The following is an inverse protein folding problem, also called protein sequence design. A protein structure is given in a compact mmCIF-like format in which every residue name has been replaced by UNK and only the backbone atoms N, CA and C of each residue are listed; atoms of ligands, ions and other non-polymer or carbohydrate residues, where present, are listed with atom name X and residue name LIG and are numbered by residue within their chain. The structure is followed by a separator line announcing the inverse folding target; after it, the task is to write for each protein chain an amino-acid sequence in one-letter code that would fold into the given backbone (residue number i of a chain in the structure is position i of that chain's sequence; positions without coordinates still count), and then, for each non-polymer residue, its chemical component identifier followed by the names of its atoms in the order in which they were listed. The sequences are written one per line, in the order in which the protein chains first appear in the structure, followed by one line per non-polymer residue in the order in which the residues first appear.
data_IF_122176416968
#
_entry.id   IF_122176416968
#
_cell.length_a   1.000
_cell.length_b   1.000
_cell.length_c   1.000
_cell.angle_alpha   90.00
_cell.angle_beta   90.00
_cell.angle_gamma   90.00
#
_symmetry.space_group_name_H-M   'P 1'
#
loop_
_entity.id
_entity.type
_entity.pdbx_description
1 polymer ?
#
# COMPACT_ATOMS: atom_id res chain seq x y z
N UNK A 1 64.30 -11.76 -25.22
CA UNK A 1 62.59 -11.42 -25.48
C UNK A 1 62.55 -10.65 -24.36
N UNK A 2 61.98 -9.33 -24.96
CA UNK A 2 62.13 -7.86 -24.85
C UNK A 2 60.74 -7.99 -23.75
N UNK A 3 60.46 -7.41 -22.62
CA UNK A 3 60.72 -5.83 -22.41
C UNK A 3 60.92 -5.18 -21.38
N UNK A 4 61.78 -3.88 -21.54
CA UNK A 4 62.28 -3.10 -20.21
C UNK A 4 60.87 -2.40 -20.30
N UNK A 5 60.87 -1.62 -19.01
CA UNK A 5 60.31 -0.09 -18.26
C UNK A 5 61.06 0.26 -17.25
N UNK A 6 61.72 0.81 -17.49
CA UNK A 6 62.75 1.77 -16.72
C UNK A 6 61.88 2.69 -15.84
N UNK A 7 62.72 3.58 -14.76
CA UNK A 7 62.25 4.93 -13.82
C UNK A 7 60.84 4.72 -13.37
N UNK A 8 61.34 5.58 -11.97
CA UNK A 8 62.44 7.15 -11.66
C UNK A 8 61.46 7.43 -10.33
N UNK A 9 62.43 7.14 -9.26
CA UNK A 9 62.75 7.93 -8.15
C UNK A 9 62.22 9.29 -7.82
N UNK A 10 61.20 9.88 -7.40
CA UNK A 10 61.34 10.85 -5.94
C UNK A 10 61.03 11.98 -6.44
N UNK A 11 60.08 12.91 -5.52
CA UNK A 11 60.61 13.50 -4.37
C UNK A 11 59.43 14.24 -3.68
N UNK A 12 59.18 14.17 -1.82
CA UNK A 12 58.41 14.18 -0.88
C UNK A 12 59.29 15.97 -0.67
N UNK A 13 58.56 17.10 -0.86
CA UNK A 13 58.26 18.72 -0.72
C UNK A 13 57.23 19.13 0.37
N UNK A 14 57.53 19.10 1.53
CA UNK A 14 57.35 20.04 2.59
C UNK A 14 57.24 21.58 1.70
N UNK A 15 55.99 22.16 2.25
CA UNK A 15 56.10 23.29 2.97
C UNK A 15 54.73 23.49 2.66
N UNK A 16 54.06 23.80 4.41
CA UNK A 16 52.95 25.37 4.16
C UNK A 16 53.30 26.67 3.68
N UNK A 17 52.16 26.94 3.03
CA UNK A 17 52.19 28.45 2.93
C UNK A 17 50.62 28.58 2.46
N UNK A 18 49.87 29.29 3.57
CA UNK A 18 48.47 29.89 3.51
C UNK A 18 48.25 30.86 2.56
N UNK A 19 47.48 30.87 1.66
CA UNK A 19 46.79 32.23 0.92
C UNK A 19 45.22 31.77 0.97
N UNK A 20 44.07 32.26 1.52
CA UNK A 20 43.13 33.06 1.36
C UNK A 20 42.56 32.91 0.04
N UNK A 21 42.35 32.17 -0.68
CA UNK A 21 41.24 32.25 -2.02
C UNK A 21 40.07 31.45 -2.12
N UNK A 22 39.22 32.36 -1.15
CA UNK A 22 37.76 32.49 -1.88
C UNK A 22 37.61 31.89 -3.17
N UNK A 23 36.75 30.97 -3.24
CA UNK A 23 36.55 30.47 -4.80
C UNK A 23 35.67 29.06 -4.71
N UNK A 24 34.18 29.54 -4.80
CA UNK A 24 33.14 28.59 -5.09
C UNK A 24 33.66 26.88 -4.89
N UNK A 25 32.91 26.27 -4.20
CA UNK A 25 32.72 24.82 -4.86
C UNK A 25 32.36 23.95 -4.25
N UNK A 26 32.07 24.38 -2.44
CA UNK A 26 31.69 23.18 -1.25
C UNK A 26 30.53 23.48 -0.65
N UNK A 27 29.48 23.90 -0.77
CA UNK A 27 28.35 23.99 -0.14
C UNK A 27 26.68 23.90 -0.76
N UNK A 28 26.99 23.54 -1.93
CA UNK A 28 25.60 23.13 -2.31
C UNK A 28 24.90 21.93 -1.54
N UNK A 29 24.69 21.74 -0.32
CA UNK A 29 24.31 20.61 0.29
C UNK A 29 22.84 20.47 -0.32
N UNK A 30 22.86 18.56 -0.84
CA UNK A 30 22.35 18.14 -1.33
C UNK A 30 21.01 18.47 -0.75
N UNK A 31 20.14 19.55 -0.70
CA UNK A 31 18.88 19.91 -0.53
C UNK A 31 17.87 18.90 -1.55
N UNK A 32 18.53 18.41 -2.39
CA UNK A 32 17.93 17.23 -3.44
C UNK A 32 17.45 16.24 -3.16
N UNK A 33 17.87 15.73 -1.89
CA UNK A 33 17.30 14.39 -1.53
C UNK A 33 15.79 14.00 -0.68
N UNK A 34 15.30 15.25 -0.78
CA UNK A 34 13.82 15.29 -0.28
C UNK A 34 13.28 15.64 -1.60
N UNK A 35 13.36 14.55 -2.89
CA UNK A 35 13.30 14.49 -3.49
C UNK A 35 11.89 13.41 -3.80
N UNK A 36 10.60 13.63 -3.28
CA UNK A 36 9.66 12.92 -3.90
C UNK A 36 10.08 11.88 -3.65
N UNK A 37 9.81 11.10 -2.41
CA UNK A 37 8.87 9.92 -1.64
C UNK A 37 7.69 10.53 -1.61
N UNK A 38 6.94 10.80 -2.61
CA UNK A 38 5.04 11.14 -2.34
C UNK A 38 4.62 9.91 -2.33
N UNK A 39 5.00 9.43 -0.55
CA UNK A 39 3.74 8.57 -0.02
C UNK A 39 2.02 8.55 -0.91
N UNK A 40 2.23 8.04 -2.36
CA UNK A 40 1.07 7.95 -2.97
C UNK A 40 0.40 6.48 -2.44
N UNK A 41 0.04 7.11 -1.08
CA UNK A 41 -1.08 6.32 -0.38
C UNK A 41 -2.13 5.86 -1.58
N UNK A 42 -2.49 4.48 -1.82
CA UNK A 42 -3.58 3.87 -2.32
C UNK A 42 -4.35 4.21 -1.16
N UNK A 43 -5.70 5.18 -1.72
CA UNK A 43 -6.33 5.27 -0.61
C UNK A 43 -8.23 4.89 -1.85
N UNK A 44 -8.30 3.69 -1.45
CA UNK A 44 -9.74 3.20 -2.14
C UNK A 44 -10.71 3.99 -0.95
N UNK A 45 -11.78 3.95 -1.75
CA UNK A 45 -13.22 5.23 -1.22
C UNK A 45 -14.14 3.93 -0.76
N UNK A 46 -14.11 2.53 -1.12
CA UNK A 46 -15.09 1.71 -0.70
C UNK A 46 -14.22 1.57 0.72
N UNK A 47 -15.66 1.55 1.50
CA UNK A 47 -15.66 2.03 2.83
C UNK A 47 -15.57 0.30 3.52
N UNK A 48 -14.44 0.24 4.88
CA UNK A 48 -13.79 -1.40 5.10
C UNK A 48 -16.13 -1.68 5.74
N UNK A 49 -16.52 -2.56 5.27
CA UNK A 49 -17.53 -3.32 5.93
C UNK A 49 -17.77 -3.60 7.44
N UNK A 50 -18.97 -2.75 8.37
CA UNK A 50 -19.14 -2.78 9.39
C UNK A 50 -19.80 -4.39 9.67
N UNK A 51 -19.39 -4.70 11.25
CA UNK A 51 -20.62 -6.30 11.32
C UNK A 51 -21.62 -5.76 11.67
N UNK A 52 -22.49 -6.36 11.14
CA UNK A 52 -24.10 -6.07 11.27
C UNK A 52 -24.39 -6.49 13.24
N UNK A 53 -25.53 -5.01 13.72
CA UNK A 53 -25.43 -5.56 14.93
C UNK A 53 -27.32 -5.90 15.07
N UNK A 54 -27.90 -6.26 14.37
CA UNK A 54 -28.88 -6.19 14.20
C UNK A 54 -29.78 -7.14 12.97
N UNK A 55 -30.56 -7.71 13.19
CA UNK A 55 -31.05 -8.98 12.06
C UNK A 55 -31.39 -8.19 10.53
N UNK A 56 -31.69 -7.24 10.62
CA UNK A 56 -32.24 -6.42 9.42
C UNK A 56 -31.44 -6.10 8.91
N UNK A 57 -29.58 -5.53 9.63
CA UNK A 57 -28.72 -5.04 9.13
C UNK A 57 -28.02 -6.39 8.32
N UNK A 58 -28.46 -7.49 8.75
CA UNK A 58 -27.83 -8.77 8.29
C UNK A 58 -28.23 -9.27 7.01
N UNK A 59 -29.50 -8.92 7.16
CA UNK A 59 -29.97 -9.45 5.77
C UNK A 59 -30.15 -8.10 5.16
N UNK A 60 -29.67 -6.57 5.19
CA UNK A 60 -29.43 -5.61 4.13
C UNK A 60 -27.87 -5.78 3.51
N UNK A 61 -27.18 -6.11 4.54
CA UNK A 61 -25.65 -6.58 4.27
C UNK A 61 -25.62 -7.56 3.30
N UNK A 62 -26.31 -8.69 3.27
CA UNK A 62 -26.25 -9.89 2.43
C UNK A 62 -27.10 -9.55 0.76
N UNK A 63 -27.84 -8.69 0.87
CA UNK A 63 -28.32 -8.11 -0.35
C UNK A 63 -27.61 -7.15 -0.67
N UNK A 64 -26.71 -6.53 -0.39
CA UNK A 64 -26.23 -5.27 -0.83
C UNK A 64 -24.71 -5.81 -0.96
N UNK A 65 -24.42 -6.98 -0.79
CA UNK A 65 -22.71 -7.07 -0.75
C UNK A 65 -22.10 -7.65 -1.81
N UNK A 66 -23.11 -8.12 -3.09
CA UNK A 66 -22.73 -8.36 -4.36
C UNK A 66 -22.39 -6.94 -4.93
N UNK A 67 -22.82 -5.67 -5.02
CA UNK A 67 -22.60 -4.16 -5.43
C UNK A 67 -21.58 -3.78 -4.75
N UNK A 68 -21.67 -3.78 -3.52
CA UNK A 68 -20.21 -3.70 -2.12
C UNK A 68 -18.92 -4.22 -3.22
N UNK A 69 -19.15 -5.37 -3.39
CA UNK A 69 -17.91 -5.60 -3.99
C UNK A 69 -17.63 -5.59 -5.80
N UNK A 70 -18.76 -5.25 -6.49
CA UNK A 70 -18.92 -4.53 -8.21
C UNK A 70 -17.96 -3.25 -7.75
N UNK A 71 -18.24 -2.62 -6.59
CA UNK A 71 -17.85 -0.80 -6.39
C UNK A 71 -16.60 -1.37 -5.95
N UNK A 72 -16.07 -2.21 -4.90
CA UNK A 72 -14.65 -2.19 -4.90
C UNK A 72 -13.71 -2.71 -5.82
N UNK A 73 -14.03 -3.75 -7.07
CA UNK A 73 -13.56 -4.22 -7.73
C UNK A 73 -13.21 -2.85 -8.96
N UNK A 74 -14.56 -2.28 -9.55
CA UNK A 74 -14.31 -0.80 -10.31
C UNK A 74 -12.91 0.06 -9.54
N UNK A 75 -12.80 0.06 -8.33
CA UNK A 75 -11.88 1.43 -7.63
C UNK A 75 -11.11 0.60 -7.77
N UNK A 76 -10.77 -0.50 -7.54
CA UNK A 76 -9.03 -1.30 -7.55
C UNK A 76 -8.49 -1.36 -8.85
N UNK A 77 -9.28 -1.55 -9.96
CA UNK A 77 -8.97 -1.78 -11.34
C UNK A 77 -8.95 0.23 -12.04
N UNK A 78 -9.66 1.13 -11.65
CA UNK A 78 -9.00 2.66 -11.80
C UNK A 78 -7.87 2.62 -11.06
N UNK A 79 -7.51 2.23 -9.07
CA UNK A 79 -6.53 2.46 -8.88
C UNK A 79 -5.11 1.99 -9.60
N UNK A 80 -5.57 0.21 -9.90
CA UNK A 80 -4.37 -0.29 -11.01
C UNK A 80 -3.71 0.63 -12.09
N UNK A 81 -4.99 0.72 -12.71
CA UNK A 81 -4.83 2.18 -13.83
C UNK A 81 -3.81 2.89 -13.42
N UNK A 82 -4.22 3.81 -12.93
CA UNK A 82 -3.36 5.29 -11.86
C UNK A 82 -2.00 4.66 -11.78
N UNK A 83 -1.70 3.18 -11.09
CA UNK A 83 -0.28 3.05 -10.97
C UNK A 83 0.66 3.07 -12.01
N UNK A 84 0.18 2.51 -13.39
CA UNK A 84 0.60 2.72 -14.56
C UNK A 84 1.38 3.83 -14.80
N UNK A 85 1.22 5.34 -13.98
CA UNK A 85 1.80 6.49 -14.22
C UNK A 85 2.53 7.03 -13.49
N UNK A 86 3.23 6.04 -12.43
CA UNK A 86 4.12 6.14 -11.44
C UNK A 86 5.46 5.82 -11.85
N UNK A 87 6.20 6.27 -11.25
CA UNK A 87 7.26 6.31 -11.39
C UNK A 87 7.69 4.40 -10.75
N UNK A 88 6.89 4.33 -9.45
CA UNK A 88 7.41 2.42 -9.20
C UNK A 88 5.97 1.79 -9.31
N UNK A 89 5.82 1.74 -10.26
CA UNK A 89 4.30 1.02 -10.83
C UNK A 89 4.24 -0.44 -9.81
N UNK A 90 5.54 -1.33 -9.69
CA UNK A 90 5.50 -2.56 -8.96
C UNK A 90 4.95 -2.22 -7.54
N UNK A 91 5.39 -1.51 -6.95
CA UNK A 91 5.13 -1.85 -5.45
C UNK A 91 3.83 -0.77 -5.46
N UNK A 92 3.25 0.01 -6.16
CA UNK A 92 1.79 0.62 -6.05
C UNK A 92 0.75 -0.76 -6.34
N UNK A 93 1.17 -0.96 -7.52
CA UNK A 93 0.35 -2.65 -7.78
C UNK A 93 0.07 -3.34 -6.57
N UNK A 94 1.18 -3.65 -5.92
CA UNK A 94 1.18 -4.28 -4.65
C UNK A 94 0.43 -4.05 -3.43
N UNK A 95 0.50 -2.76 -3.20
CA UNK A 95 -0.09 -1.16 -2.51
C UNK A 95 -1.54 -1.90 -2.73
N UNK A 96 -2.00 -1.85 -3.97
CA UNK A 96 -3.71 -1.86 -4.40
C UNK A 96 -3.89 -3.04 -4.16
N UNK A 97 -3.17 -4.45 -4.52
CA UNK A 97 -3.20 -5.78 -4.38
C UNK A 97 -3.76 -6.34 -2.58
N UNK A 98 -3.20 -5.65 -1.79
CA UNK A 98 -2.78 -5.90 -0.84
C UNK A 98 -4.09 -5.52 0.14
N UNK A 99 -4.44 -3.78 -0.03
CA UNK A 99 -5.74 -3.03 0.19
C UNK A 99 -6.88 -3.83 0.16
N UNK A 100 -6.88 -4.35 -1.48
CA UNK A 100 -8.27 -5.02 -1.86
C UNK A 100 -8.43 -6.61 -1.67
N UNK A 101 -6.96 -7.09 -1.05
CA UNK A 101 -6.94 -8.26 0.18
C UNK A 101 -7.79 -8.06 1.48
N UNK A 102 -6.96 -7.46 2.07
CA UNK A 102 -7.86 -6.77 3.38
C UNK A 102 -9.34 -6.42 3.21
N UNK A 103 -10.09 -5.70 2.04
CA UNK A 103 -11.28 -4.92 2.25
C UNK A 103 -12.00 -6.61 1.71
N UNK A 104 -11.73 -7.63 1.13
CA UNK A 104 -11.91 -9.12 0.92
C UNK A 104 -12.37 -9.36 1.84
N UNK A 105 -11.25 -9.75 2.74
CA UNK A 105 -11.21 -10.30 4.08
C UNK A 105 -12.30 -9.91 4.77
N UNK A 106 -12.52 -8.78 5.02
CA UNK A 106 -13.17 -7.91 5.84
C UNK A 106 -14.96 -8.07 5.82
N UNK A 107 -14.90 -8.19 4.32
CA UNK A 107 -16.34 -8.48 3.50
C UNK A 107 -16.69 -10.18 3.81
N UNK A 108 -15.76 -10.70 3.67
CA UNK A 108 -16.12 -12.43 4.50
C UNK A 108 -16.32 -12.40 5.82
N UNK A 109 -15.26 -11.93 6.34
CA UNK A 109 -15.93 -11.88 8.17
C UNK A 109 -17.07 -11.50 8.41
N UNK A 110 -17.26 -10.30 8.02
CA UNK A 110 -18.64 -9.75 7.99
C UNK A 110 -20.19 -11.00 7.41
N UNK A 111 -19.59 -11.04 6.61
CA UNK A 111 -20.68 -12.45 5.80
C UNK A 111 -20.89 -13.38 6.80
N UNK A 112 -19.64 -14.01 7.18
CA UNK A 112 -19.96 -15.01 8.13
C UNK A 112 -20.70 -14.66 9.33
N UNK A 113 -20.44 -13.81 9.87
CA UNK A 113 -21.95 -12.97 11.01
C UNK A 113 -22.90 -12.86 10.68
N UNK A 114 -23.05 -12.38 9.33
CA UNK A 114 -24.66 -11.61 8.99
C UNK A 114 -25.60 -12.88 8.71
N UNK A 115 -24.73 -14.17 8.51
CA UNK A 115 -25.31 -15.35 8.02
C UNK A 115 -25.56 -16.07 9.10
N UNK A 116 -24.59 -16.19 10.34
CA UNK A 116 -24.33 -17.05 11.70
C UNK A 116 -25.37 -16.18 12.37
N UNK A 117 -25.99 -15.03 11.87
CA UNK A 117 -27.09 -14.36 12.81
C UNK A 117 -28.67 -14.67 12.42
N UNK A 118 -28.42 -14.96 11.21
CA UNK A 118 -29.42 -15.06 10.14
C UNK A 118 -29.75 -16.72 10.40
N UNK A 119 -29.27 -17.27 10.27
CA UNK A 119 -29.37 -19.03 10.90
C UNK A 119 -29.90 -19.28 12.38
N UNK A 120 -29.32 -18.45 13.16
CA UNK A 120 -29.49 -18.83 14.88
C UNK A 120 -31.34 -18.06 14.59
N UNK A 121 -31.36 -17.38 13.74
CA UNK A 121 -32.91 -16.22 14.49
C UNK A 121 -33.52 -17.94 13.34
N UNK A 122 -33.53 -18.43 12.50
CA UNK A 122 -34.24 -19.28 11.60
C UNK A 122 -34.50 -20.36 12.60
N UNK A 123 -33.26 -20.79 13.64
CA UNK A 123 -33.56 -22.28 14.26
C UNK A 123 -34.44 -21.56 15.64
N UNK A 124 -34.15 -20.75 15.95
CA UNK A 124 -34.83 -20.27 17.52
C UNK A 124 -36.29 -20.22 16.71
N UNK A 125 -36.62 -19.62 15.45
CA UNK A 125 -37.94 -19.54 15.25
C UNK A 125 -38.98 -20.88 14.98
N UNK A 126 -38.01 -21.97 14.31
CA UNK A 126 -38.29 -23.20 13.74
C UNK A 126 -38.87 -23.63 15.67
N UNK A 127 -37.91 -23.48 16.48
CA UNK A 127 -38.38 -24.45 17.68
C UNK A 127 -39.28 -23.12 18.07
N UNK A 128 -39.98 -22.21 18.39
CA UNK A 128 -40.75 -21.82 18.80
C UNK A 128 -42.48 -22.38 18.42
N UNK A 129 -42.06 -22.76 16.59
CA UNK A 129 -43.30 -22.87 15.74
C UNK A 129 -43.26 -24.50 16.92
N UNK A 130 -42.42 -25.59 16.92
CA UNK A 130 -42.99 -26.81 17.72
C UNK A 130 -42.36 -26.69 18.79
N UNK A 131 -43.67 -26.00 19.80
CA UNK A 131 -43.19 -26.46 21.27
C UNK A 131 -43.43 -27.75 21.57
N UNK A 132 -42.76 -28.40 21.97
CA UNK A 132 -42.59 -29.84 22.72
C UNK A 132 -43.74 -29.93 23.90
#
# INVERSE_FOLDING_TARGET
MSFQSKQGIVPQLRKSIGVRVQGLFTLVLPAFALVLTACSTVQLQASKPQAPNTLEQARAYVAERERQLEFLEYELNEQSRACYNKFFVSSCLDDVRLQGAQIRRAHLEVQGKAEDMIRLDEYANRRARTPN
#
